data_IF_683286716908
#
_entry.id   IF_683286716908
#
_cell.length_a   1.000
_cell.length_b   1.000
_cell.length_c   1.000
_cell.angle_alpha   90.00
_cell.angle_beta   90.00
_cell.angle_gamma   90.00
#
_symmetry.space_group_name_H-M   'P 1'
#
loop_
_entity.id
_entity.type
_entity.pdbx_description
1 polymer ?
#
# COMPACT_ATOMS: atom_id res chain seq x y z
N UNK A 1 28.26 23.92 -22.14
CA UNK A 1 29.77 23.95 -22.23
C UNK A 1 30.70 24.93 -21.26
N UNK A 2 31.34 24.29 -20.51
CA UNK A 2 32.48 25.05 -19.45
C UNK A 2 33.67 25.47 -20.45
N UNK A 3 33.83 26.69 -20.86
CA UNK A 3 34.99 26.95 -21.49
C UNK A 3 35.66 27.29 -20.57
N UNK A 4 37.11 25.99 -21.00
CA UNK A 4 38.23 26.33 -19.93
C UNK A 4 38.90 26.96 -20.62
N UNK A 5 38.66 28.50 -20.91
CA UNK A 5 39.94 29.18 -21.29
C UNK A 5 40.51 30.08 -20.03
N UNK A 6 41.34 29.56 -19.17
CA UNK A 6 42.40 29.74 -18.66
C UNK A 6 43.61 29.52 -19.36
N UNK A 7 44.03 29.99 -20.81
CA UNK A 7 45.63 30.06 -21.38
C UNK A 7 45.92 30.57 -19.83
N UNK A 8 46.73 30.03 -18.63
CA UNK A 8 47.64 30.23 -18.09
C UNK A 8 48.84 30.68 -18.48
N UNK A 9 49.08 31.74 -19.88
CA UNK A 9 50.34 32.30 -19.97
C UNK A 9 51.14 32.64 -19.06
N UNK A 10 51.93 31.01 -18.62
CA UNK A 10 53.10 30.80 -17.46
C UNK A 10 54.05 32.58 -18.04
N UNK A 11 53.67 33.30 -17.02
CA UNK A 11 54.91 34.21 -16.66
C UNK A 11 56.12 33.37 -16.95
N UNK A 12 57.16 33.97 -17.73
CA UNK A 12 58.02 33.25 -18.38
C UNK A 12 59.04 33.84 -16.62
N UNK A 13 59.55 33.65 -16.16
CA UNK A 13 60.07 34.00 -14.86
C UNK A 13 61.13 34.41 -15.50
N UNK A 14 61.49 36.02 -15.66
CA UNK A 14 62.94 36.36 -16.50
C UNK A 14 64.72 35.96 -15.79
N UNK A 15 64.96 35.02 -15.90
CA UNK A 15 66.18 34.91 -15.49
C UNK A 15 67.04 35.77 -15.35
N UNK A 16 67.19 36.14 -14.38
CA UNK A 16 68.69 37.31 -14.08
C UNK A 16 69.84 36.75 -14.45
N UNK A 17 70.64 37.13 -14.55
CA UNK A 17 72.21 36.44 -14.87
C UNK A 17 72.60 36.23 -13.20
N UNK A 18 72.98 34.94 -13.34
CA UNK A 18 73.57 35.03 -11.68
C UNK A 18 74.49 35.79 -11.14
N UNK A 19 74.25 35.70 -9.62
CA UNK A 19 75.66 36.96 -9.25
C UNK A 19 76.10 36.19 -8.36
N UNK A 20 77.34 36.52 -8.55
CA UNK A 20 78.22 35.78 -7.15
C UNK A 20 77.74 36.67 -6.01
N UNK A 21 78.55 36.12 -4.88
CA UNK A 21 78.03 36.85 -3.92
C UNK A 21 79.16 37.60 -3.48
N UNK A 22 79.21 38.18 -2.35
CA UNK A 22 79.72 39.40 -2.41
C UNK A 22 81.49 38.99 -1.70
N UNK A 23 81.33 37.70 -0.96
CA UNK A 23 82.09 36.98 -0.45
C UNK A 23 83.03 36.40 -1.39
N UNK A 24 82.26 36.18 -2.20
CA UNK A 24 83.08 35.56 -3.88
C UNK A 24 83.89 36.42 -4.28
N UNK A 25 83.23 37.68 -5.04
CA UNK A 25 83.65 38.60 -5.16
C UNK A 25 85.29 39.16 -4.48
N UNK A 26 85.06 39.19 -3.04
CA UNK A 26 86.19 39.64 -1.89
C UNK A 26 87.46 38.90 -1.98
N UNK A 27 87.02 37.34 -2.70
CA UNK A 27 87.93 35.91 -2.58
C UNK A 27 88.90 36.59 -3.86
N UNK A 28 88.46 36.30 -4.80
CA UNK A 28 88.43 36.66 -6.34
C UNK A 28 89.72 38.16 -6.08
N UNK A 29 89.12 39.10 -5.57
CA UNK A 29 90.00 40.66 -5.46
C UNK A 29 91.23 40.40 -4.84
N UNK A 30 91.34 39.70 -4.01
CA UNK A 30 92.39 38.71 -2.78
C UNK A 30 93.33 37.96 -3.45
N UNK A 31 93.33 37.28 -4.36
CA UNK A 31 93.50 36.03 -5.12
C UNK A 31 94.31 36.84 -6.27
N UNK A 32 93.67 37.42 -7.09
CA UNK A 32 93.90 37.63 -8.62
C UNK A 32 94.21 39.57 -8.68
N UNK A 33 95.65 40.00 -8.91
CA UNK A 33 95.87 41.30 -8.81
C UNK A 33 95.64 42.00 -9.70
N UNK A 34 95.70 41.74 -11.40
CA UNK A 34 94.94 42.07 -12.53
C UNK A 34 94.01 41.76 -12.83
N UNK A 35 93.31 43.23 -12.84
CA UNK A 35 92.01 43.39 -13.38
C UNK A 35 91.35 42.24 -14.64
N UNK A 36 91.94 42.12 -15.48
CA UNK A 36 91.66 41.03 -16.81
C UNK A 36 91.00 39.71 -16.25
N UNK A 37 91.97 39.59 -14.81
CA UNK A 37 92.15 37.74 -14.42
C UNK A 37 90.90 37.78 -13.48
N UNK A 38 90.86 38.73 -13.10
CA UNK A 38 89.60 38.81 -12.29
C UNK A 38 88.11 38.85 -13.39
N UNK A 39 88.08 39.54 -13.96
CA UNK A 39 87.14 39.81 -14.60
C UNK A 39 86.73 38.30 -16.06
N UNK A 40 87.72 37.80 -15.52
CA UNK A 40 87.82 36.54 -16.64
C UNK A 40 87.15 35.64 -15.99
N UNK A 41 87.74 35.48 -14.35
CA UNK A 41 87.23 34.51 -13.16
C UNK A 41 85.89 34.38 -13.52
N UNK A 42 85.51 35.73 -12.80
CA UNK A 42 83.91 36.51 -12.91
C UNK A 42 83.32 35.82 -13.47
N UNK A 43 83.76 36.07 -15.02
CA UNK A 43 82.38 35.80 -16.28
C UNK A 43 82.53 34.05 -15.84
N UNK A 44 83.35 33.85 -16.06
CA UNK A 44 83.50 32.25 -15.99
C UNK A 44 82.47 31.40 -14.56
N UNK A 45 82.66 32.03 -13.96
CA UNK A 45 82.04 31.55 -12.98
C UNK A 45 80.53 31.85 -12.40
N UNK A 46 80.18 33.16 -13.25
CA UNK A 46 78.58 33.85 -13.48
C UNK A 46 78.08 32.78 -14.65
N UNK A 47 78.71 32.54 -15.87
CA UNK A 47 78.38 31.92 -16.84
C UNK A 47 78.02 29.51 -15.86
N UNK A 48 79.06 29.55 -15.58
CA UNK A 48 78.99 27.95 -15.10
C UNK A 48 77.91 28.01 -13.83
N UNK A 49 78.19 29.06 -12.78
CA UNK A 49 76.80 28.68 -11.97
C UNK A 49 75.49 29.10 -12.42
N UNK A 50 75.11 29.92 -13.50
CA UNK A 50 74.18 30.38 -14.04
C UNK A 50 73.62 29.22 -14.69
N UNK A 51 74.36 28.41 -15.50
CA UNK A 51 74.02 27.22 -16.59
C UNK A 51 73.58 26.20 -15.26
N UNK A 52 74.24 25.79 -14.16
CA UNK A 52 74.10 24.98 -12.82
C UNK A 52 72.43 25.47 -12.67
N UNK A 53 72.58 27.14 -11.72
CA UNK A 53 70.98 27.11 -12.06
C UNK A 53 70.15 27.12 -12.35
N UNK A 54 70.06 27.07 -13.97
CA UNK A 54 69.18 26.95 -15.08
C UNK A 54 68.79 25.65 -15.06
N UNK A 55 69.54 24.56 -15.24
CA UNK A 55 69.50 23.40 -15.04
C UNK A 55 68.40 22.73 -13.61
N UNK A 56 68.96 23.24 -12.19
CA UNK A 56 67.73 23.09 -11.64
C UNK A 56 66.68 23.53 -11.65
N UNK A 57 66.02 24.51 -12.18
CA UNK A 57 65.24 25.39 -12.34
C UNK A 57 64.41 24.65 -13.08
N UNK A 58 65.22 23.83 -14.60
CA UNK A 58 63.80 23.48 -15.56
C UNK A 58 64.01 22.03 -15.06
N UNK A 59 64.97 20.89 -14.26
CA UNK A 59 64.38 19.74 -13.70
C UNK A 59 63.83 19.85 -12.62
N UNK A 60 63.05 21.34 -11.83
CA UNK A 60 62.74 21.47 -11.09
C UNK A 60 60.70 21.70 -11.55
N UNK A 61 60.75 22.95 -12.58
CA UNK A 61 59.33 22.94 -13.13
C UNK A 61 59.00 21.48 -14.36
N UNK A 62 59.70 20.66 -14.60
CA UNK A 62 59.52 19.34 -15.67
C UNK A 62 58.77 18.56 -14.01
N UNK A 63 59.36 18.64 -13.24
CA UNK A 63 58.63 17.78 -12.09
C UNK A 63 57.17 18.15 -11.29
N UNK A 64 57.53 19.49 -11.15
CA UNK A 64 56.10 20.05 -10.56
C UNK A 64 55.38 19.87 -11.59
N UNK A 65 55.53 19.67 -13.07
CA UNK A 65 54.57 19.74 -14.15
C UNK A 65 53.77 18.00 -14.49
N UNK A 66 54.93 17.23 -14.21
CA UNK A 66 55.02 16.03 -13.99
C UNK A 66 53.56 15.57 -12.58
N UNK A 67 53.98 15.88 -11.62
CA UNK A 67 53.11 15.97 -10.43
C UNK A 67 51.69 16.43 -9.98
N UNK A 68 51.84 17.66 -11.28
CA UNK A 68 50.62 18.50 -11.15
C UNK A 68 49.81 17.88 -12.21
N UNK A 69 49.92 17.05 -13.32
CA UNK A 69 49.30 16.47 -14.52
C UNK A 69 49.11 15.09 -13.53
N UNK A 70 49.59 14.35 -12.92
CA UNK A 70 49.13 12.86 -12.25
C UNK A 70 48.07 13.20 -11.43
N UNK A 71 48.02 13.88 -10.71
CA UNK A 71 47.37 14.36 -9.49
C UNK A 71 45.97 14.51 -10.22
N UNK A 72 46.16 15.91 -11.34
CA UNK A 72 44.88 16.33 -12.25
C UNK A 72 44.28 15.36 -12.58
N UNK A 73 44.87 14.31 -13.23
CA UNK A 73 44.34 12.84 -14.08
C UNK A 73 43.99 11.95 -13.47
N UNK A 74 44.63 11.39 -11.59
CA UNK A 74 43.69 10.74 -10.81
C UNK A 74 42.23 11.52 -9.90
N UNK A 75 42.82 12.36 -10.00
CA UNK A 75 41.49 12.94 -9.54
C UNK A 75 40.05 13.37 -10.24
N UNK A 76 40.49 13.10 -11.28
CA UNK A 76 39.39 13.40 -12.66
C UNK A 76 38.72 11.86 -12.33
N UNK A 77 39.32 10.36 -11.75
CA UNK A 77 38.80 9.62 -12.26
C UNK A 77 37.90 9.12 -10.84
N UNK A 78 38.36 9.96 -9.60
CA UNK A 78 37.59 9.86 -8.51
C UNK A 78 36.46 10.70 -8.78
N UNK A 79 36.16 11.39 -9.30
CA UNK A 79 34.98 12.32 -9.20
C UNK A 79 34.53 11.48 -10.79
N UNK A 80 32.77 11.31 -10.05
CA UNK A 80 32.10 10.77 -11.22
C UNK A 80 31.73 11.83 -12.78
N UNK A 81 31.19 11.18 -13.57
CA UNK A 81 31.00 11.81 -14.96
C UNK A 81 30.20 12.74 -14.78
N UNK A 82 29.51 13.12 -15.96
CA UNK A 82 28.84 13.70 -16.36
C UNK A 82 27.52 12.19 -16.97
N UNK A 83 28.24 11.32 -17.60
CA UNK A 83 27.88 10.49 -18.41
C UNK A 83 27.02 9.48 -17.19
N UNK A 84 28.38 9.07 -15.70
CA UNK A 84 27.72 8.28 -14.75
C UNK A 84 26.48 8.99 -14.26
N UNK A 85 26.31 10.78 -14.23
CA UNK A 85 24.94 10.85 -13.47
C UNK A 85 23.97 10.66 -14.64
N UNK A 86 24.00 10.87 -15.78
CA UNK A 86 23.00 10.38 -16.93
C UNK A 86 22.49 9.26 -16.81
N UNK A 87 23.24 8.24 -16.63
CA UNK A 87 22.99 6.54 -16.57
C UNK A 87 21.98 6.43 -15.25
N UNK A 88 22.78 7.31 -14.08
CA UNK A 88 22.02 7.31 -12.74
C UNK A 88 20.15 7.59 -12.62
N UNK A 89 20.13 8.61 -13.64
CA UNK A 89 19.00 9.43 -14.42
C UNK A 89 18.04 8.33 -15.26
N UNK A 90 18.51 8.19 -16.52
CA UNK A 90 17.81 7.44 -16.60
C UNK A 90 17.71 5.67 -16.31
N UNK A 91 17.95 5.09 -15.31
CA UNK A 91 17.50 4.26 -14.59
C UNK A 91 16.07 4.73 -13.73
N UNK A 92 16.62 6.00 -12.85
CA UNK A 92 15.29 6.41 -12.11
C UNK A 92 14.25 6.75 -13.05
N UNK A 93 14.42 7.48 -13.79
CA UNK A 93 13.19 7.56 -14.90
C UNK A 93 12.54 6.23 -15.13
N UNK A 94 13.26 5.59 -15.44
CA UNK A 94 12.87 4.41 -15.75
C UNK A 94 12.00 3.55 -14.48
N UNK A 95 12.63 2.99 -13.30
CA UNK A 95 11.91 2.95 -12.32
C UNK A 95 10.88 3.47 -11.94
N UNK A 96 10.65 4.76 -11.75
CA UNK A 96 9.08 6.03 -12.14
C UNK A 96 8.38 5.50 -12.37
N UNK A 97 8.70 5.18 -14.17
CA UNK A 97 7.89 4.69 -14.80
C UNK A 97 7.21 3.33 -14.89
N UNK A 98 8.04 2.13 -14.33
CA UNK A 98 7.68 1.30 -13.97
C UNK A 98 6.53 1.08 -12.88
N UNK A 99 7.15 1.95 -11.62
CA UNK A 99 6.54 1.88 -10.45
C UNK A 99 4.86 2.68 -11.06
N UNK A 100 4.85 3.66 -11.73
CA UNK A 100 3.58 4.41 -12.22
C UNK A 100 2.57 3.81 -12.85
N UNK A 101 3.04 2.82 -13.85
CA UNK A 101 2.64 1.76 -14.66
C UNK A 101 2.11 1.03 -13.45
N UNK A 102 2.82 0.13 -12.39
CA UNK A 102 2.01 -0.92 -11.67
C UNK A 102 1.09 -0.26 -10.67
N UNK A 103 1.14 0.91 -10.47
CA UNK A 103 -0.01 1.37 -9.65
C UNK A 103 -1.31 1.61 -10.65
N UNK A 104 -1.00 1.91 -11.52
CA UNK A 104 -2.36 2.37 -12.03
C UNK A 104 -2.84 0.97 -13.07
N UNK A 105 -2.03 -0.26 -13.30
CA UNK A 105 -2.85 -1.52 -12.65
C UNK A 105 -3.41 -2.48 -11.70
N UNK A 106 -2.76 -2.19 -11.14
CA UNK A 106 -2.95 -2.45 -9.19
C UNK A 106 -4.47 -1.37 -9.38
N UNK A 107 -4.83 -0.27 -9.63
CA UNK A 107 -5.58 0.46 -9.34
C UNK A 107 -6.91 0.19 -10.13
N UNK A 108 -6.34 -0.20 -11.39
CA UNK A 108 -7.26 -0.84 -12.29
C UNK A 108 -8.03 -2.03 -11.68
N UNK A 109 -7.36 -2.87 -11.12
CA UNK A 109 -7.19 -4.60 -10.77
C UNK A 109 -8.73 -4.05 -9.70
N UNK A 110 -8.44 -3.33 -8.81
CA UNK A 110 -9.20 -2.93 -7.04
C UNK A 110 -10.17 -2.77 -7.42
N UNK A 111 -10.49 -1.45 -8.71
CA UNK A 111 -11.74 -0.85 -9.16
C UNK A 111 -12.98 -1.92 -9.51
N UNK A 112 -12.03 -3.09 -10.30
CA UNK A 112 -12.96 -3.92 -10.97
C UNK A 112 -13.46 -5.11 -9.84
N UNK A 113 -12.54 -5.08 -9.00
CA UNK A 113 -12.83 -6.58 -7.95
C UNK A 113 -14.01 -5.40 -7.01
N UNK A 114 -14.12 -4.22 -6.60
CA UNK A 114 -14.68 -3.78 -5.93
C UNK A 114 -15.69 -3.67 -6.35
N UNK A 115 -16.12 -3.27 -8.11
CA UNK A 115 -17.52 -3.31 -8.69
C UNK A 115 -18.07 -4.37 -8.58
N UNK A 116 -17.45 -5.67 -8.86
CA UNK A 116 -17.92 -6.93 -8.89
C UNK A 116 -18.76 -7.50 -7.66
N UNK A 117 -17.66 -7.05 -6.12
CA UNK A 117 -17.97 -7.38 -4.76
C UNK A 117 -19.92 -6.41 -4.57
N UNK A 118 -19.65 -5.24 -5.33
CA UNK A 118 -20.55 -4.61 -4.99
C UNK A 118 -21.82 -5.36 -5.73
N UNK A 119 -21.39 -5.60 -6.81
CA UNK A 119 -22.50 -6.61 -8.02
C UNK A 119 -23.31 -8.06 -7.29
N UNK A 120 -22.22 -8.55 -6.87
CA UNK A 120 -22.23 -9.72 -6.16
C UNK A 120 -23.55 -9.39 -4.78
N UNK A 121 -23.14 -8.58 -3.79
CA UNK A 121 -23.84 -7.48 -2.54
C UNK A 121 -25.30 -7.49 -3.32
N UNK A 122 -25.27 -6.75 -4.08
CA UNK A 122 -26.52 -6.30 -4.82
C UNK A 122 -27.09 -7.87 -4.68
N UNK A 123 -26.80 -8.64 -5.71
CA UNK A 123 -27.37 -9.60 -5.95
C UNK A 123 -27.94 -10.67 -4.96
N UNK A 124 -27.10 -10.94 -3.58
CA UNK A 124 -27.63 -11.24 -2.86
C UNK A 124 -28.43 -10.58 -1.70
N UNK A 125 -28.57 -9.23 -1.81
CA UNK A 125 -29.58 -8.88 -1.12
C UNK A 125 -30.55 -8.54 -1.85
N UNK A 126 -30.81 -8.83 -3.05
CA UNK A 126 -32.22 -9.47 -3.69
C UNK A 126 -32.75 -10.73 -3.65
N UNK A 127 -32.03 -11.32 -3.73
CA UNK A 127 -32.28 -13.03 -3.16
C UNK A 127 -32.67 -13.32 -1.56
N UNK A 128 -32.56 -12.20 -0.50
CA UNK A 128 -32.62 -12.06 0.71
C UNK A 128 -34.31 -11.55 0.63
N UNK A 129 -34.05 -10.36 -0.46
CA UNK A 129 -35.73 -10.04 -0.42
C UNK A 129 -36.55 -11.23 -0.82
N UNK A 130 -36.33 -11.70 -1.44
CA UNK A 130 -37.39 -12.66 -2.00
C UNK A 130 -37.39 -13.86 -1.26
N UNK A 131 -36.91 -14.17 -0.27
CA UNK A 131 -36.49 -15.18 0.57
C UNK A 131 -37.66 -14.60 1.59
N UNK A 132 -37.56 -13.96 2.27
CA UNK A 132 -38.24 -12.75 2.88
C UNK A 132 -39.99 -12.48 2.61
N UNK A 133 -39.95 -12.56 1.00
CA UNK A 133 -40.98 -12.51 0.75
C UNK A 133 -41.87 -13.34 0.77
N UNK A 134 -41.26 -14.45 0.40
CA UNK A 134 -42.04 -16.05 0.02
C UNK A 134 -41.46 -16.61 1.60
N UNK A 135 -41.35 -16.31 2.80
CA UNK A 135 -41.10 -16.69 3.88
C UNK A 135 -42.53 -16.24 4.73
N UNK A 136 -42.78 -14.37 4.35
CA UNK A 136 -43.73 -13.91 4.88
C UNK A 136 -45.38 -14.38 4.15
N UNK A 137 -45.18 -14.94 2.98
CA UNK A 137 -46.34 -15.35 2.38
C UNK A 137 -46.99 -16.88 2.89
N UNK A 138 -45.77 -17.48 3.04
CA UNK A 138 -46.09 -18.93 3.64
C UNK A 138 -46.50 -19.07 4.85
N UNK A 139 -46.08 -17.72 5.89
CA UNK A 139 -46.60 -17.57 7.32
C UNK A 139 -47.86 -16.72 7.18
N UNK A 140 -48.15 -16.51 6.31
CA UNK A 140 -49.56 -15.56 6.16
C UNK A 140 -50.47 -16.95 5.90
N UNK A 141 -50.53 -17.89 5.19
CA UNK A 141 -51.29 -18.85 4.49
C UNK A 141 -51.00 -19.88 5.96
N UNK A 142 -50.32 -20.24 6.61
CA UNK A 142 -50.43 -20.78 7.70
C UNK A 142 -51.25 -19.90 8.90
N UNK A 143 -51.23 -18.67 8.88
CA UNK A 143 -52.32 -18.18 9.25
C UNK A 143 -53.70 -18.19 9.01
N UNK A 144 -53.79 -18.42 7.83
CA UNK A 144 -55.39 -18.58 7.65
C UNK A 144 -55.68 -20.27 7.33
N UNK A 145 -54.57 -20.93 7.02
CA UNK A 145 -55.26 -22.48 7.81
C UNK A 145 -55.26 -22.77 9.03
N UNK A 146 -54.67 -21.97 9.79
CA UNK A 146 -54.67 -21.76 11.35
C UNK A 146 -56.02 -21.72 12.32
N UNK A 147 -56.62 -20.23 11.57
CA UNK A 147 -58.18 -19.64 11.43
C UNK A 147 -58.68 -20.67 10.79
N UNK A 148 -58.87 -21.28 10.03
CA UNK A 148 -59.96 -22.20 9.10
C UNK A 148 -60.26 -23.41 10.16
N UNK A 149 -58.89 -24.11 10.59
CA UNK A 149 -58.52 -25.66 11.76
C UNK A 149 -59.27 -24.63 13.03
N UNK A 150 -59.32 -23.51 13.68
CA UNK A 150 -59.78 -23.32 14.92
C UNK A 150 -61.79 -22.93 14.36
N UNK A 151 -62.18 -22.51 13.19
CA UNK A 151 -63.24 -22.58 12.84
C UNK A 151 -63.96 -23.72 12.76
N UNK A 152 -63.31 -24.77 12.00
CA UNK A 152 -63.68 -25.79 12.22
C UNK A 152 -64.02 -26.65 13.50
N UNK A 153 -63.21 -26.52 14.15
CA UNK A 153 -63.25 -27.16 15.58
C UNK A 153 -64.07 -26.93 16.65
N UNK A 154 -64.71 -25.32 15.90
CA UNK A 154 -65.25 -24.37 17.15
C UNK A 154 -66.71 -24.89 16.58
N UNK A 155 -67.20 -25.11 15.04
CA UNK A 155 -68.53 -25.83 14.33
C UNK A 155 -68.74 -27.21 15.33
N UNK A 156 -67.24 -28.14 15.82
CA UNK A 156 -67.52 -29.18 15.83
C UNK A 156 -68.10 -29.62 17.22
N UNK A 157 -67.40 -28.84 18.30
CA UNK A 157 -67.87 -28.61 19.66
C UNK A 157 -68.93 -28.05 19.43
N UNK A 158 -69.74 -27.34 18.91
CA UNK A 158 -71.12 -26.44 18.90
C UNK A 158 -72.10 -27.62 18.35
N UNK A 159 -71.90 -28.47 17.16
CA UNK A 159 -72.18 -29.94 17.21
C UNK A 159 -72.52 -31.09 18.16
N UNK A 160 -71.26 -30.95 18.76
CA UNK A 160 -71.13 -32.13 19.48
C UNK A 160 -72.31 -32.02 21.01
N UNK A 161 -71.71 -30.38 21.26
CA UNK A 161 -72.89 -29.38 22.37
C UNK A 161 -74.46 -29.84 22.13
N UNK A 162 -74.77 -29.89 21.12
CA UNK A 162 -75.81 -29.72 20.47
C UNK A 162 -77.04 -31.35 20.42
N UNK A 163 -75.58 -32.47 19.62
CA UNK A 163 -75.98 -33.89 20.31
C UNK A 163 -75.96 -34.27 21.61
N UNK A 164 -75.59 -34.01 22.41
CA UNK A 164 -75.55 -34.31 23.94
C UNK A 164 -76.80 -33.58 23.83
N UNK A 165 -77.07 -32.36 23.90
CA UNK A 165 -78.26 -31.86 24.55
C UNK A 165 -79.48 -32.46 23.91
N UNK A 166 -79.51 -32.93 22.68
CA UNK A 166 -80.64 -33.83 22.33
C UNK A 166 -81.09 -35.11 22.74
N UNK A 167 -79.47 -35.48 22.89
CA UNK A 167 -79.79 -37.08 23.72
C UNK A 167 -80.12 -36.95 24.94
N UNK A 168 -79.99 -36.23 25.71
CA UNK A 168 -80.81 -35.72 27.01
C UNK A 168 -82.03 -35.58 27.06
N UNK A 169 -82.40 -34.78 26.02
CA UNK A 169 -83.90 -34.62 26.06
C UNK A 169 -84.81 -35.77 25.74
N UNK A 170 -84.50 -36.50 24.92
CA UNK A 170 -84.97 -37.60 24.86
C UNK A 170 -84.90 -38.95 25.75
N UNK A 171 -83.69 -38.63 26.53
CA UNK A 171 -83.35 -39.68 27.22
C UNK A 171 -84.71 -39.43 28.46
N UNK A 172 -84.67 -37.74 28.89
CA UNK A 172 -85.76 -37.61 30.18
C UNK A 172 -87.14 -38.10 29.37
N UNK A 173 -87.74 -37.50 28.19
CA UNK A 173 -88.38 -37.97 27.61
C UNK A 173 -89.25 -39.63 27.74
N UNK A 174 -87.83 -40.41 27.13
CA UNK A 174 -88.44 -41.83 27.47
C UNK A 174 -88.21 -42.30 29.13
N UNK A 175 -87.71 -41.65 30.12
CA UNK A 175 -87.84 -41.96 31.59
C UNK A 175 -89.20 -41.43 31.73
N UNK A 176 -89.76 -40.10 31.36
CA UNK A 176 -90.97 -39.80 31.82
C UNK A 176 -91.77 -40.58 31.15
N UNK A 177 -92.09 -41.35 29.96
CA UNK A 177 -93.24 -42.22 29.08
C UNK A 177 -92.63 -43.99 30.10
N UNK A 178 -91.51 -44.21 30.32
CA UNK A 178 -91.93 -45.35 31.12
C UNK A 178 -92.45 -45.52 32.36
N UNK A 179 -91.94 -44.43 33.05
CA UNK A 179 -92.79 -44.09 34.97
C UNK A 179 -94.35 -43.87 34.73
N UNK A 180 -94.41 -42.89 33.29
CA UNK A 180 -96.26 -43.22 33.28
C UNK A 180 -96.90 -44.22 33.26
N UNK A 181 -96.45 -45.43 31.96
CA UNK A 181 -96.89 -46.75 32.11
C UNK A 181 -96.30 -46.95 33.51
N UNK A 182 -95.72 -46.84 34.05
CA UNK A 182 -95.92 -47.91 35.40
C UNK A 182 -96.53 -47.39 36.21
N UNK A 183 -96.62 -46.45 36.06
CA UNK A 183 -98.18 -45.70 37.16
C UNK A 183 -99.12 -45.92 36.71
N UNK A 184 -99.91 -45.94 35.52
CA UNK A 184 -100.90 -46.38 34.69
C UNK A 184 -100.94 -47.75 35.25
N UNK A 185 -100.54 -48.81 35.31
CA UNK A 185 -100.18 -50.08 35.42
C UNK A 185 -100.43 -50.12 36.90
N UNK A 186 -100.04 -49.52 37.83
CA UNK A 186 -100.01 -50.13 39.30
C UNK A 186 -101.47 -49.64 39.82
N UNK A 187 -101.83 -48.15 39.14
CA UNK A 187 -103.32 -47.16 39.07
C UNK A 187 -104.61 -48.43 38.96
N UNK A 188 -104.26 -49.20 37.94
CA UNK A 188 -105.07 -50.07 37.56
C UNK A 188 -105.70 -51.58 38.12
N UNK A 189 -104.24 -52.30 38.61
CA UNK A 189 -104.14 -53.15 39.55
C UNK A 189 -104.63 -52.92 41.24
N UNK A 190 -104.69 -51.64 41.35
CA UNK A 190 -105.42 -51.30 42.91
C UNK A 190 -106.66 -51.06 42.67
N UNK A 191 -107.11 -50.53 41.59
CA UNK A 191 -108.76 -50.62 40.85
C UNK A 191 -109.43 -51.82 41.10
N UNK A 192 -108.77 -53.19 40.05
CA UNK A 192 -108.77 -54.30 40.64
C UNK A 192 -109.08 -55.06 41.99
N UNK A 193 -108.06 -54.49 42.58
CA UNK A 193 -107.73 -55.13 43.95
C UNK A 193 -108.82 -54.38 44.87
N UNK A 194 -109.36 -53.00 44.92
CA UNK A 194 -110.88 -52.34 45.30
C UNK A 194 -111.98 -52.96 45.07
N UNK A 195 -112.23 -53.74 44.06
CA UNK A 195 -112.81 -53.94 43.45
C UNK A 195 -113.53 -55.81 43.93
N UNK A 196 -112.62 -56.35 44.50
CA UNK A 196 -112.69 -57.58 44.44
C UNK A 196 -112.68 -57.30 46.21
N UNK A 197 -113.12 -57.00 47.27
CA UNK A 197 -113.26 -56.12 48.69
C UNK A 197 -114.65 -56.06 48.71
#
# INVERSE_FOLDING_TARGET
MIQCTKENKGETMEILPYRLTDEMYKAIDTRFKEKRDRDIVVFCLQEILGTESQMVIDTVNRKISGIIYEVSSELKKEFATKSDLGLVRAVLEKQIAEVKTEIEKRFAEVKVDVEKQFTEVKVDIQKVRTEIADVKTEFKDMMIQTQKQIARLATNVESMQKDFGDKIKSFKYSIIGWFVGIAIAAIGAIGTIIKMF
#
